data_IF_940243861550
#
_entry.id   IF_940243861550
#
_cell.length_a   1.000
_cell.length_b   1.000
_cell.length_c   1.000
_cell.angle_alpha   90.00
_cell.angle_beta   90.00
_cell.angle_gamma   90.00
#
_symmetry.space_group_name_H-M   'P 1'
#
loop_
_entity.id
_entity.type
_entity.pdbx_description
1 polymer ?
#
# COMPACT_ATOMS: atom_id res chain seq x y z
N UNK A 1 19.99 1.76 -4.84
CA UNK A 1 19.06 1.85 -3.77
C UNK A 1 18.34 0.70 -4.24
N UNK A 2 17.72 -0.49 -3.64
CA UNK A 2 17.02 -1.24 -4.53
C UNK A 2 15.75 -1.12 -4.06
N UNK A 3 14.81 -0.35 -4.93
CA UNK A 3 13.37 -0.38 -4.85
C UNK A 3 12.82 -1.10 -3.88
N UNK A 4 12.77 -1.46 -2.65
CA UNK A 4 11.43 -2.90 -2.32
C UNK A 4 10.25 -2.10 -3.19
N UNK A 5 9.72 -3.50 -3.55
CA UNK A 5 8.26 -3.29 -3.44
C UNK A 5 7.30 -4.05 -2.47
N UNK A 6 6.57 -3.08 -2.73
CA UNK A 6 5.14 -3.24 -1.59
C UNK A 6 4.08 -4.37 -2.40
N UNK A 7 3.68 -5.27 -2.20
CA UNK A 7 2.49 -6.11 -2.91
C UNK A 7 1.60 -6.21 -1.75
N UNK A 8 0.28 -5.80 -1.93
CA UNK A 8 -0.91 -5.15 -1.00
C UNK A 8 -1.78 -6.69 -1.92
N UNK A 9 -2.75 -7.55 -1.31
CA UNK A 9 -3.47 -8.40 -1.82
C UNK A 9 -4.69 -7.76 -0.97
N UNK A 10 -5.70 -7.43 -1.70
CA UNK A 10 -7.03 -7.44 -0.72
C UNK A 10 -8.04 -9.09 -0.49
N UNK A 11 -8.96 -9.38 -0.05
CA UNK A 11 -9.97 -10.33 0.67
C UNK A 11 -10.70 -10.38 -0.76
N UNK A 12 -11.14 -9.47 -1.89
CA UNK A 12 -11.45 -9.51 -3.19
C UNK A 12 -11.54 -10.35 -4.15
N UNK A 13 -9.57 -10.30 -4.09
CA UNK A 13 -8.42 -11.35 -4.38
C UNK A 13 -7.81 -10.33 -5.70
N UNK A 14 -8.19 -9.15 -5.49
CA UNK A 14 -7.56 -7.86 -6.27
C UNK A 14 -5.84 -7.59 -5.57
N UNK A 15 -4.88 -7.56 -6.52
CA UNK A 15 -3.18 -7.39 -6.06
C UNK A 15 -2.90 -6.29 -6.90
N UNK A 16 -2.23 -5.44 -5.53
CA UNK A 16 -2.11 -4.07 -6.03
C UNK A 16 -0.49 -4.15 -6.00
N UNK A 17 0.37 -3.55 -6.59
CA UNK A 17 1.76 -3.33 -6.51
C UNK A 17 2.03 -1.44 -6.32
N UNK A 18 2.62 -1.51 -5.20
CA UNK A 18 3.26 -0.08 -5.33
C UNK A 18 5.07 0.02 -4.75
N UNK A 19 5.72 1.11 -4.90
CA UNK A 19 7.07 1.04 -4.29
C UNK A 19 7.30 1.49 -2.96
N UNK A 20 7.69 0.73 -2.28
CA UNK A 20 7.79 0.43 -0.97
C UNK A 20 8.49 2.50 -0.33
N UNK A 21 8.73 2.65 -1.16
CA UNK A 21 9.67 4.57 -0.60
C UNK A 21 8.11 4.98 -0.44
N UNK A 22 9.26 6.13 -0.40
CA UNK A 22 8.19 7.14 0.55
C UNK A 22 6.84 7.70 -0.67
N UNK A 23 6.05 8.32 -0.07
CA UNK A 23 4.55 8.24 -0.82
C UNK A 23 5.17 10.00 -1.49
N UNK A 24 4.49 9.85 -2.39
CA UNK A 24 5.29 11.25 -3.29
C UNK A 24 4.89 12.42 -2.86
N UNK A 25 5.64 13.28 -2.50
CA UNK A 25 5.18 14.72 -1.70
C UNK A 25 4.95 14.13 0.04
N UNK A 26 5.22 13.06 0.51
CA UNK A 26 5.17 13.24 2.01
C UNK A 26 6.30 12.04 2.49
N UNK A 27 6.73 12.21 3.26
CA UNK A 27 8.23 11.41 4.48
C UNK A 27 7.70 10.14 4.74
N UNK A 28 6.35 9.97 4.75
CA UNK A 28 6.01 8.54 5.15
C UNK A 28 6.17 7.39 3.88
N UNK A 29 6.52 6.60 4.52
CA UNK A 29 6.95 5.17 3.88
C UNK A 29 5.54 4.62 3.50
N UNK A 30 4.73 4.06 2.52
CA UNK A 30 3.92 3.21 1.82
C UNK A 30 3.46 2.63 2.75
N UNK A 31 4.30 1.50 3.59
CA UNK A 31 4.38 0.30 4.62
C UNK A 31 3.74 0.51 5.84
N UNK A 32 4.26 1.76 5.95
CA UNK A 32 3.91 2.16 7.40
C UNK A 32 2.20 2.96 7.69
N UNK A 33 1.71 3.72 6.34
CA UNK A 33 0.08 4.27 5.86
C UNK A 33 -0.34 3.08 5.60
N UNK A 34 -0.13 1.96 4.77
CA UNK A 34 -0.48 0.27 4.90
C UNK A 34 -1.50 0.11 6.40
N UNK A 35 0.13 0.16 6.88
CA UNK A 35 -0.01 -0.23 8.66
C UNK A 35 -1.61 -0.23 9.20
N UNK A 36 -1.17 1.39 9.46
CA UNK A 36 -2.07 2.73 9.90
C UNK A 36 -3.66 2.11 9.64
N UNK A 37 -3.13 2.21 8.46
CA UNK A 37 -4.82 1.90 7.74
C UNK A 37 -5.35 0.45 8.03
N UNK A 38 -4.29 -0.62 8.12
CA UNK A 38 -5.24 -2.10 8.91
C UNK A 38 -5.43 -2.18 10.14
N UNK A 39 -4.60 -1.13 10.92
CA UNK A 39 -4.49 -1.22 12.47
C UNK A 39 -6.27 -0.76 12.64
N UNK A 40 -6.26 0.62 12.31
CA UNK A 40 -7.51 1.59 12.71
C UNK A 40 -8.49 1.33 11.60
N UNK A 41 -8.80 0.35 10.62
CA UNK A 41 -9.80 0.51 9.80
C UNK A 41 -9.86 1.74 9.07
N UNK A 42 -9.26 2.03 8.44
CA UNK A 42 -9.04 3.61 7.86
C UNK A 42 -8.56 3.27 6.01
N UNK A 43 -8.66 4.21 5.82
CA UNK A 43 -8.51 4.54 4.18
C UNK A 43 -6.96 4.50 4.12
N UNK A 44 -6.26 3.37 3.21
CA UNK A 44 -4.75 3.65 2.56
C UNK A 44 -5.43 4.22 0.65
N UNK A 45 -4.73 5.44 0.86
CA UNK A 45 -4.42 5.86 -0.78
C UNK A 45 -2.71 5.81 -0.94
N UNK A 46 -2.77 5.32 -2.51
CA UNK A 46 -1.39 5.48 -2.77
C UNK A 46 -1.27 5.29 -4.46
N UNK A 47 -0.49 5.70 -4.88
CA UNK A 47 0.09 5.62 -6.66
C UNK A 47 0.25 4.29 -6.69
N UNK A 48 -0.07 3.52 -7.25
CA UNK A 48 0.86 2.10 -7.42
C UNK A 48 1.99 2.07 -8.79
N UNK A 49 2.69 1.12 -9.14
CA UNK A 49 3.72 0.95 -9.70
C UNK A 49 3.08 1.15 -11.35
N UNK A 50 1.64 1.44 -11.83
CA UNK A 50 1.57 2.07 -13.07
C UNK A 50 1.03 2.97 -13.19
N UNK A 51 0.93 3.85 -12.04
CA UNK A 51 0.53 5.24 -11.89
C UNK A 51 -0.43 5.65 -11.50
N UNK A 52 -1.22 4.50 -10.96
CA UNK A 52 -3.11 4.41 -11.14
C UNK A 52 -3.21 5.05 -9.61
N UNK A 53 -3.58 5.90 -9.12
CA UNK A 53 -3.96 6.10 -7.75
C UNK A 53 -4.77 5.22 -7.05
N UNK A 54 -4.75 4.34 -6.30
CA UNK A 54 -5.40 3.42 -5.64
C UNK A 54 -5.83 4.13 -4.46
N UNK A 55 -7.08 3.55 -4.04
CA UNK A 55 -7.62 3.32 -2.68
C UNK A 55 -8.88 2.15 -2.43
N UNK A 56 -8.32 1.94 -1.17
CA UNK A 56 -8.63 0.93 -0.45
C UNK A 56 -8.89 0.98 0.80
N UNK A 57 -9.76 0.43 1.58
CA UNK A 57 -9.96 0.00 3.08
C UNK A 57 -8.70 -0.58 3.61
N UNK A 58 -8.48 -0.36 4.85
CA UNK A 58 -6.99 -1.24 5.37
C UNK A 58 -7.80 -3.06 5.73
N UNK A 59 -9.28 -2.48 6.12
CA UNK A 59 -10.06 -3.80 6.83
C UNK A 59 -9.91 -4.98 4.98
N UNK A 60 -10.04 -4.45 4.05
CA UNK A 60 -9.70 -5.09 3.04
C UNK A 60 -8.50 -6.00 2.90
N UNK A 61 -8.02 -5.64 3.07
CA UNK A 61 -6.65 -5.87 3.52
C UNK A 61 -6.30 -7.91 3.41
N UNK A 62 -6.14 -8.58 2.76
CA UNK A 62 -5.88 -9.88 3.01
C UNK A 62 -4.14 -10.20 3.77
N UNK A 63 -3.54 -9.34 2.87
CA UNK A 63 -2.25 -9.99 3.40
C UNK A 63 -1.07 -8.61 2.41
N UNK A 64 -0.10 -8.01 2.80
CA UNK A 64 0.96 -7.78 2.20
C UNK A 64 2.00 -8.26 2.75
N UNK A 65 3.03 -7.94 1.55
CA UNK A 65 4.69 -8.33 1.80
C UNK A 65 5.49 -7.32 1.04
N UNK A 66 6.98 -6.97 1.91
CA UNK A 66 7.93 -6.52 1.03
C UNK A 66 8.17 -7.39 0.93
N UNK A 67 9.21 -7.03 -0.66
CA UNK A 67 10.30 -7.55 -1.32
C UNK A 67 11.55 -6.23 -1.66
#
# INVERSE_FOLDING_TARGET
MPFSGLTVRLKDGSVFYFNAGPVLGDSQLRIDLLRDAVDNGSFFTSVDTAGTQRRFHGDDVANYHLG
#
